data_IF_206698242855
#
_entry.id   IF_206698242855
#
_cell.length_a   1.000
_cell.length_b   1.000
_cell.length_c   1.000
_cell.angle_alpha   90.00
_cell.angle_beta   90.00
_cell.angle_gamma   90.00
#
_symmetry.space_group_name_H-M   'P 1'
#
loop_
_entity.id
_entity.type
_entity.pdbx_description
1 polymer ?
#
# COMPACT_ATOMS: atom_id res chain seq x y z
N UNK A 1 30.01 22.24 -7.93
CA UNK A 1 30.04 21.41 -8.76
C UNK A 1 28.66 20.43 -8.40
N UNK A 2 27.15 20.59 -9.13
CA UNK A 2 25.78 19.95 -8.48
C UNK A 2 26.09 18.36 -8.96
N UNK A 3 25.62 17.94 -7.81
CA UNK A 3 26.09 16.28 -7.42
C UNK A 3 24.77 15.75 -7.24
N UNK A 4 24.74 14.23 -7.78
CA UNK A 4 23.23 14.02 -7.95
C UNK A 4 23.59 12.29 -7.11
N UNK A 5 23.41 12.13 -5.94
CA UNK A 5 23.18 11.10 -4.92
C UNK A 5 21.92 10.15 -5.68
N UNK A 6 22.40 8.99 -5.77
CA UNK A 6 21.46 7.44 -6.37
C UNK A 6 21.69 7.11 -5.27
N UNK A 7 20.94 6.61 -4.59
CA UNK A 7 20.06 5.45 -3.63
C UNK A 7 19.13 4.07 -4.29
N UNK A 8 20.10 3.35 -4.51
CA UNK A 8 19.17 2.39 -5.68
C UNK A 8 19.44 1.01 -5.28
N UNK A 9 19.44 -0.06 -4.93
CA UNK A 9 17.75 -0.24 -4.19
C UNK A 9 17.82 0.26 -2.55
N UNK A 10 17.02 0.89 -2.22
CA UNK A 10 16.39 1.47 -0.96
C UNK A 10 16.44 -0.01 -0.33
N UNK A 11 16.68 -0.33 1.16
CA UNK A 11 16.87 -1.48 1.86
C UNK A 11 15.66 -1.14 3.11
N UNK A 12 15.48 -2.56 3.39
CA UNK A 12 14.81 -2.53 4.59
C UNK A 12 13.20 -1.62 4.96
N UNK A 13 12.95 -1.91 3.35
CA UNK A 13 11.44 -1.17 2.92
C UNK A 13 10.86 -2.49 2.17
N UNK A 14 9.36 -2.13 1.97
CA UNK A 14 8.74 -3.41 1.33
C UNK A 14 8.67 -2.78 -0.15
N UNK A 15 8.74 -3.64 -1.16
CA UNK A 15 8.45 -3.23 -2.58
C UNK A 15 10.35 -2.68 -3.16
N UNK A 16 9.75 -2.07 -4.22
CA UNK A 16 11.21 -1.82 -5.03
C UNK A 16 11.05 0.06 -5.00
N UNK A 17 12.41 0.47 -5.24
CA UNK A 17 12.13 1.95 -5.20
C UNK A 17 13.13 2.55 -5.01
N UNK A 18 13.52 3.99 -5.88
CA UNK A 18 15.12 4.38 -5.73
C UNK A 18 14.73 5.89 -5.44
N UNK A 19 16.06 6.69 -4.71
CA UNK A 19 15.61 7.79 -4.24
C UNK A 19 17.17 8.46 -5.04
N UNK A 20 16.64 9.95 -5.64
CA UNK A 20 17.72 10.86 -6.52
C UNK A 20 17.97 11.95 -5.59
N UNK A 21 19.06 12.23 -5.48
CA UNK A 21 18.84 13.52 -3.95
C UNK A 21 20.12 14.92 -5.14
N UNK A 22 19.79 15.76 -5.40
CA UNK A 22 20.73 16.76 -6.25
C UNK A 22 20.96 17.59 -5.03
N UNK A 23 22.09 17.83 -5.25
CA UNK A 23 23.04 18.82 -4.26
C UNK A 23 23.68 20.14 -5.08
N UNK A 24 23.05 21.15 -4.49
CA UNK A 24 23.61 22.59 -4.88
C UNK A 24 25.31 22.59 -4.65
N UNK A 25 26.10 23.55 -5.18
CA UNK A 25 27.65 24.10 -5.11
C UNK A 25 28.14 24.33 -3.78
N UNK A 26 26.82 24.10 -3.00
CA UNK A 26 27.28 24.24 -1.34
C UNK A 26 27.28 23.10 -0.41
N UNK A 27 26.42 22.10 -1.58
CA UNK A 27 25.99 20.65 -0.77
C UNK A 27 25.18 20.82 -0.40
N UNK A 28 24.36 21.87 0.07
CA UNK A 28 22.67 21.90 0.16
C UNK A 28 21.91 20.69 -0.94
N UNK A 29 20.78 20.31 -0.26
CA UNK A 29 20.17 19.75 -0.68
C UNK A 29 19.00 20.57 -1.60
N UNK A 30 18.95 20.32 -3.41
CA UNK A 30 18.18 21.34 -4.09
C UNK A 30 17.07 20.68 -4.70
N UNK A 31 16.68 19.45 -4.86
CA UNK A 31 16.02 18.27 -4.97
C UNK A 31 16.04 16.98 -4.35
N UNK A 32 15.12 16.29 -4.32
CA UNK A 32 14.85 15.06 -3.65
C UNK A 32 13.92 14.37 -4.70
N UNK A 33 13.81 13.28 -5.13
CA UNK A 33 12.88 12.55 -5.61
C UNK A 33 13.01 10.82 -5.29
N UNK A 34 11.60 10.28 -4.96
CA UNK A 34 11.23 9.46 -4.84
C UNK A 34 10.85 8.53 -5.89
N UNK A 35 11.02 7.26 -6.54
CA UNK A 35 10.61 6.82 -7.57
C UNK A 35 10.40 5.75 -6.80
N UNK A 36 9.17 4.99 -7.25
CA UNK A 36 8.13 3.93 -7.28
C UNK A 36 8.45 2.77 -8.19
N UNK A 37 8.96 1.96 -8.28
CA UNK A 37 9.85 1.09 -9.51
C UNK A 37 8.73 -0.26 -9.72
N UNK A 38 7.72 -0.57 -8.96
CA UNK A 38 7.27 -1.66 -9.08
C UNK A 38 6.31 -1.28 -9.16
N UNK A 39 5.14 -2.30 -10.51
CA UNK A 39 3.97 -2.40 -10.48
C UNK A 39 3.17 -3.63 -10.48
N UNK A 40 2.20 -3.88 -10.06
CA UNK A 40 0.99 -5.13 -9.98
C UNK A 40 0.11 -4.90 -10.69
N UNK A 41 -0.55 -3.79 -10.60
CA UNK A 41 -1.92 -3.48 -11.15
C UNK A 41 -3.81 -3.99 -10.67
N UNK A 42 -3.36 -4.48 -9.32
CA UNK A 42 -4.41 -5.21 -8.72
C UNK A 42 -5.76 -4.59 -9.05
N UNK A 43 -6.09 -3.07 -9.36
CA UNK A 43 -7.09 -2.39 -10.01
C UNK A 43 -7.69 -3.46 -11.23
N UNK A 44 -7.05 -3.45 -11.88
CA UNK A 44 -7.14 -4.02 -13.45
C UNK A 44 -7.73 -5.47 -13.34
N UNK A 45 -6.77 -6.03 -12.23
CA UNK A 45 -6.90 -7.60 -12.13
C UNK A 45 -8.06 -8.15 -11.66
N UNK A 46 -8.47 -6.93 -10.96
CA UNK A 46 -10.10 -7.52 -10.33
C UNK A 46 -11.33 -7.20 -11.34
N UNK A 47 -10.83 -6.54 -12.38
CA UNK A 47 -12.34 -6.13 -13.35
C UNK A 47 -13.13 -7.94 -13.58
N UNK A 48 -14.47 -7.47 -12.96
CA UNK A 48 -15.38 -8.94 -13.83
C UNK A 48 -14.79 -10.19 -12.34
N UNK A 49 -14.68 -10.05 -11.68
CA UNK A 49 -14.54 -10.65 -10.47
C UNK A 49 -15.57 -10.62 -9.76
N UNK A 50 -15.94 -11.35 -8.96
CA UNK A 50 -16.93 -11.42 -7.84
C UNK A 50 -16.43 -10.36 -6.61
N UNK A 51 -17.38 -9.91 -6.50
CA UNK A 51 -16.61 -8.94 -5.14
C UNK A 51 -16.78 -9.65 -3.82
N UNK A 52 -17.00 -10.76 -3.54
CA UNK A 52 -16.76 -11.72 -2.05
C UNK A 52 -15.40 -12.25 -1.78
N UNK A 53 -15.04 -12.35 -3.10
CA UNK A 53 -13.62 -12.93 -3.57
C UNK A 53 -12.55 -11.87 -3.25
N UNK A 54 -12.61 -10.29 -3.40
CA UNK A 54 -11.90 -9.44 -3.23
C UNK A 54 -11.19 -9.23 -1.58
N UNK A 55 -11.80 -9.61 -0.80
CA UNK A 55 -10.72 -9.01 0.38
C UNK A 55 -9.95 -10.32 0.61
N UNK A 56 -9.86 -11.84 0.05
CA UNK A 56 -8.44 -12.27 -0.10
C UNK A 56 -7.61 -12.11 -1.14
N UNK A 57 -7.78 -11.53 -2.22
CA UNK A 57 -7.11 -11.11 -3.10
C UNK A 57 -6.41 -9.66 -2.63
N UNK A 58 -6.98 -9.22 -2.37
CA UNK A 58 -6.84 -7.48 -1.66
C UNK A 58 -5.47 -7.50 -0.41
N UNK A 59 -5.65 -8.41 0.29
CA UNK A 59 -4.63 -8.83 1.10
C UNK A 59 -3.27 -8.86 0.36
N UNK A 60 -3.11 -9.70 -0.93
CA UNK A 60 -2.12 -9.82 -1.21
C UNK A 60 -1.21 -8.43 -2.20
N UNK A 61 -1.98 -7.42 -1.80
CA UNK A 61 -1.15 -6.25 -2.21
C UNK A 61 -0.36 -5.64 -1.44
N UNK A 62 -0.07 -6.18 -0.24
CA UNK A 62 1.12 -5.80 0.72
C UNK A 62 1.00 -7.06 1.68
N UNK A 63 2.34 -8.10 1.86
CA UNK A 63 2.33 -8.61 2.84
C UNK A 63 2.69 -8.18 3.84
N UNK A 64 3.11 -7.00 4.06
CA UNK A 64 3.27 -6.03 5.42
C UNK A 64 1.85 -5.63 5.99
N UNK A 65 0.97 -4.87 5.83
CA UNK A 65 -0.25 -4.47 5.60
C UNK A 65 -1.18 -5.30 5.13
N UNK A 66 -1.13 -6.95 5.42
CA UNK A 66 -2.10 -7.76 4.37
C UNK A 66 -3.38 -7.19 5.07
N UNK A 67 -3.80 -7.26 6.30
CA UNK A 67 -4.84 -7.05 7.15
C UNK A 67 -5.41 -5.88 6.84
N UNK A 68 -4.53 -4.97 6.94
CA UNK A 68 -5.32 -3.72 6.34
C UNK A 68 -6.48 -3.59 4.84
N UNK A 69 -5.45 -4.07 4.36
CA UNK A 69 -6.22 -4.15 2.74
C UNK A 69 -7.53 -5.07 2.80
N UNK A 70 -7.33 -6.15 3.22
CA UNK A 70 -8.70 -7.89 3.36
C UNK A 70 -9.60 -6.46 3.81
N UNK A 71 -9.73 -5.60 5.13
CA UNK A 71 -10.71 -5.13 5.79
C UNK A 71 -11.39 -4.14 4.92
N UNK A 72 -10.13 -3.18 4.25
CA UNK A 72 -10.79 -1.96 3.47
C UNK A 72 -11.96 -2.58 2.27
N UNK A 73 -11.27 -3.94 1.88
CA UNK A 73 -11.58 -4.86 0.95
C UNK A 73 -13.16 -5.19 1.21
N UNK A 74 -13.22 -5.50 2.56
CA UNK A 74 -14.69 -5.98 3.46
C UNK A 74 -15.19 -4.90 3.59
N UNK A 75 -15.00 -4.10 3.55
CA UNK A 75 -15.90 -2.69 4.21
C UNK A 75 -16.58 -2.24 2.62
N UNK A 76 -15.60 -2.03 1.77
CA UNK A 76 -16.32 -2.31 0.37
C UNK A 76 -17.04 -3.01 -0.20
N UNK A 77 -17.14 -4.37 0.16
CA UNK A 77 -18.29 -5.45 0.02
C UNK A 77 -19.59 -5.00 0.71
N UNK A 78 -19.40 -4.68 2.33
CA UNK A 78 -20.40 -4.67 2.60
C UNK A 78 -21.60 -3.60 2.32
N UNK A 79 -20.50 -2.29 1.91
CA UNK A 79 -21.14 -1.19 0.88
C UNK A 79 -21.99 -1.51 0.21
N UNK A 80 -21.37 -2.24 -0.72
CA UNK A 80 -22.27 -3.12 -2.06
C UNK A 80 -23.10 -3.61 -1.71
N UNK A 81 -23.32 -4.83 -0.45
CA UNK A 81 -24.24 -5.06 0.19
C UNK A 81 -25.40 -4.54 1.01
N UNK A 82 -25.21 -2.97 0.91
CA UNK A 82 -25.48 -2.21 1.68
C UNK A 82 -25.89 -2.76 3.13
N UNK A 83 -25.04 -3.24 3.61
CA UNK A 83 -24.60 -4.00 5.26
C UNK A 83 -23.65 -3.07 6.09
N UNK A 84 -24.35 -3.08 7.45
CA UNK A 84 -23.56 -2.21 8.40
C UNK A 84 -23.27 -3.70 9.60
N UNK A 85 -22.02 -3.10 9.47
CA UNK A 85 -21.77 -4.44 10.63
C UNK A 85 -20.95 -3.75 11.79
N UNK A 86 -22.13 -4.35 12.97
CA UNK A 86 -22.42 -3.77 14.07
C UNK A 86 -21.81 -4.66 15.32
N UNK A 87 -21.71 -4.29 16.44
CA UNK A 87 -21.22 -5.16 17.79
C UNK A 87 -20.20 -6.16 17.58
N UNK A 88 -20.21 -7.06 17.74
CA UNK A 88 -19.06 -8.07 17.91
C UNK A 88 -18.15 -8.19 16.62
N UNK A 89 -19.07 -8.01 15.86
CA UNK A 89 -18.04 -8.46 14.04
C UNK A 89 -17.29 -7.12 14.31
N UNK A 90 -17.58 -5.76 14.19
CA UNK A 90 -16.85 -4.43 14.38
C UNK A 90 -16.12 -4.54 15.00
N UNK A 91 -16.12 -4.89 16.34
CA UNK A 91 -15.01 -5.06 17.28
C UNK A 91 -14.07 -6.30 17.10
N UNK A 92 -14.00 -7.56 16.53
CA UNK A 92 -12.80 -8.35 16.11
C UNK A 92 -12.16 -7.36 14.91
N UNK A 93 -13.03 -7.05 13.52
CA UNK A 93 -12.60 -6.47 12.61
C UNK A 93 -11.16 -5.11 13.50
N UNK A 94 -11.62 -4.33 14.31
CA UNK A 94 -10.62 -3.18 14.84
C UNK A 94 -9.49 -3.94 15.34
N UNK A 95 -9.93 -5.08 16.58
CA UNK A 95 -8.74 -5.73 17.17
C UNK A 95 -7.78 -6.34 16.39
N UNK A 96 -7.93 -7.29 15.25
CA UNK A 96 -6.97 -7.52 14.35
C UNK A 96 -6.47 -6.33 13.41
N UNK A 97 -7.33 -5.63 13.32
CA UNK A 97 -5.95 -4.15 12.23
C UNK A 97 -5.16 -3.82 13.39
N UNK A 98 -5.15 -3.42 14.72
CA UNK A 98 -4.39 -3.39 15.90
C UNK A 98 -3.76 -4.13 15.90
N UNK A 99 -3.71 -5.47 15.46
CA UNK A 99 -2.59 -6.57 15.82
C UNK A 99 -1.56 -6.76 14.85
N UNK A 100 -2.05 -6.16 13.30
CA UNK A 100 -1.47 -6.26 12.23
C UNK A 100 -0.16 -5.38 12.14
#
# INVERSE_FOLDING_TARGET
MSETITIDPITRIEGHSKITIQLDDAGSVDDARFHVTQYRAFEKFVEGRPFYELPALMGRICGICTISHELASAQACDAIMAVRVMGTPRMLREIVNFGS
#
